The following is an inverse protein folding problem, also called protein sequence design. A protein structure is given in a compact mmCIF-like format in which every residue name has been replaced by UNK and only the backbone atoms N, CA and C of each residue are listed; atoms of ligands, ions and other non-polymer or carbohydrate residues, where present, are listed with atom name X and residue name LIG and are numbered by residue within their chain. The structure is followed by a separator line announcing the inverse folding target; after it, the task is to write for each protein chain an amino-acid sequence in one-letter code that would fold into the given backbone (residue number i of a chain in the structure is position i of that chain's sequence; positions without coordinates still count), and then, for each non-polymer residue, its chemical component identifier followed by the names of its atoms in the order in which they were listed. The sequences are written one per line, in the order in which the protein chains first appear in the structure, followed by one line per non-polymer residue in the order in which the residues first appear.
data_IF_884853942146
#
_entry.id   IF_884853942146
#
_cell.length_a   1.000
_cell.length_b   1.000
_cell.length_c   1.000
_cell.angle_alpha   90.00
_cell.angle_beta   90.00
_cell.angle_gamma   90.00
#
_symmetry.space_group_name_H-M   'P 1'
#
loop_
_entity.id
_entity.type
_entity.pdbx_description
1 polymer ?
#
# COMPACT_ATOMS: atom_id res chain seq x y z
N UNK A 1 -5.03 13.50 -21.03
CA UNK A 1 -5.66 12.94 -19.45
C UNK A 1 -6.23 14.29 -18.70
N UNK A 2 -7.14 14.02 -18.55
CA UNK A 2 -7.71 15.57 -17.75
C UNK A 2 -7.13 15.76 -16.31
N UNK A 3 -6.81 17.02 -16.43
CA UNK A 3 -6.15 17.81 -15.22
C UNK A 3 -6.98 17.10 -13.91
N UNK A 4 -8.15 17.25 -14.11
CA UNK A 4 -9.27 16.79 -12.38
C UNK A 4 -8.87 15.21 -12.52
N UNK A 5 -8.62 14.24 -13.51
CA UNK A 5 -7.82 12.75 -13.18
C UNK A 5 -7.02 12.83 -12.12
N UNK A 6 -5.49 13.71 -12.50
CA UNK A 6 -4.10 13.79 -12.09
C UNK A 6 -4.50 14.36 -10.22
N UNK A 7 -5.60 15.27 -10.03
CA UNK A 7 -6.02 16.07 -8.84
C UNK A 7 -6.38 14.40 -7.83
N UNK A 8 -7.53 13.98 -8.45
CA UNK A 8 -7.93 12.88 -7.86
C UNK A 8 -7.03 11.72 -7.23
N UNK A 9 -6.29 11.35 -8.51
CA UNK A 9 -5.39 10.75 -8.10
C UNK A 9 -3.93 10.82 -6.84
N UNK A 10 -4.00 12.31 -6.92
CA UNK A 10 -3.37 12.46 -5.82
C UNK A 10 -3.93 12.29 -4.56
N UNK A 11 -4.93 12.64 -4.40
CA UNK A 11 -5.75 12.68 -3.21
C UNK A 11 -6.13 11.35 -2.51
N UNK A 12 -5.86 10.60 -3.58
CA UNK A 12 -6.17 8.72 -3.25
C UNK A 12 -5.13 8.97 -2.45
N UNK A 13 -4.49 8.90 -3.10
CA UNK A 13 -2.73 8.76 -3.21
C UNK A 13 -2.45 8.69 -1.96
N UNK A 14 -2.92 9.73 -1.55
CA UNK A 14 -2.02 10.56 0.23
C UNK A 14 -2.89 9.68 1.07
N UNK A 15 -4.26 9.16 1.53
CA UNK A 15 -4.90 8.57 1.75
C UNK A 15 -4.86 6.75 1.68
N UNK A 16 -4.57 6.26 0.72
CA UNK A 16 -4.04 5.13 0.35
C UNK A 16 -2.50 4.60 0.85
N UNK A 17 -2.12 5.49 0.05
CA UNK A 17 -0.17 5.37 0.83
C UNK A 17 0.25 5.31 1.79
N UNK A 18 -0.46 5.72 3.10
CA UNK A 18 -0.45 5.88 4.82
C UNK A 18 -0.77 4.11 4.96
N UNK A 19 -1.94 3.50 4.58
CA UNK A 19 -1.94 2.21 5.29
C UNK A 19 -1.17 1.22 4.77
N UNK A 20 -0.72 1.45 3.42
CA UNK A 20 0.24 1.03 2.76
C UNK A 20 1.57 0.83 3.29
N UNK A 21 1.94 1.96 3.40
CA UNK A 21 3.24 2.27 4.04
C UNK A 21 3.37 1.75 5.84
N UNK A 22 2.70 1.60 6.68
CA UNK A 22 1.77 1.22 8.01
C UNK A 22 2.23 -0.33 7.32
N UNK A 23 1.60 -1.01 6.40
CA UNK A 23 1.98 -2.40 6.21
C UNK A 23 3.03 -2.82 5.86
N UNK A 24 4.02 -1.44 5.11
CA UNK A 24 5.41 -2.51 4.73
C UNK A 24 6.48 -2.11 5.86
N UNK A 25 6.26 -1.25 6.71
CA UNK A 25 6.88 -0.89 7.90
C UNK A 25 6.84 -1.93 9.13
N UNK A 26 5.60 -2.84 9.05
CA UNK A 26 5.20 -3.81 10.15
C UNK A 26 5.61 -5.22 9.52
N UNK A 27 5.43 -5.45 8.38
CA UNK A 27 6.18 -6.45 8.09
C UNK A 27 7.12 -6.45 7.60
N UNK A 28 7.87 -5.28 7.40
CA UNK A 28 9.78 -5.45 7.91
C UNK A 28 10.35 -5.73 9.33
N UNK A 29 9.44 -5.04 9.76
CA UNK A 29 9.83 -5.33 11.31
C UNK A 29 8.94 -6.61 11.55
N UNK A 30 8.25 -7.00 11.37
CA UNK A 30 8.32 -8.65 11.78
C UNK A 30 9.50 -9.32 11.50
N UNK A 31 9.81 -9.19 10.41
CA UNK A 31 11.00 -9.79 9.88
C UNK A 31 12.18 -9.65 10.76
N UNK A 32 12.54 -8.61 10.86
CA UNK A 32 13.76 -8.28 12.01
C UNK A 32 13.25 -8.66 13.46
N UNK A 33 12.15 -8.33 14.10
CA UNK A 33 11.95 -8.68 15.25
C UNK A 33 11.87 -10.44 15.22
N UNK A 34 10.99 -10.96 14.95
CA UNK A 34 10.76 -12.49 14.58
C UNK A 34 11.87 -12.83 14.22
N UNK A 35 12.18 -12.91 12.87
CA UNK A 35 13.36 -14.36 12.20
C UNK A 35 14.87 -14.11 12.93
N UNK A 36 14.91 -12.25 13.03
CA UNK A 36 16.63 -11.93 13.05
C UNK A 36 16.99 -11.70 14.79
N UNK A 37 16.00 -11.64 15.16
CA UNK A 37 16.15 -10.85 16.98
C UNK A 37 15.67 -12.15 17.81
N UNK A 38 14.44 -12.70 17.38
CA UNK A 38 13.71 -13.97 18.04
C UNK A 38 13.04 -13.60 19.13
N UNK A 39 12.64 -11.97 19.00
CA UNK A 39 11.47 -11.38 19.64
C UNK A 39 9.86 -11.97 19.53
N UNK A 40 9.29 -12.67 20.17
CA UNK A 40 7.92 -13.64 19.34
C UNK A 40 6.86 -12.60 19.91
N UNK A 41 6.96 -12.11 21.04
CA UNK A 41 6.12 -10.78 21.44
C UNK A 41 6.01 -10.09 20.49
N UNK A 42 6.76 -9.42 20.38
CA UNK A 42 7.02 -8.25 19.30
C UNK A 42 6.13 -8.48 17.58
N UNK A 43 7.35 -9.57 17.64
CA UNK A 43 6.70 -10.12 16.34
C UNK A 43 5.08 -10.04 16.03
N UNK A 44 4.62 -10.88 17.13
CA UNK A 44 3.23 -11.23 16.78
C UNK A 44 2.42 -9.84 17.43
N UNK A 45 2.60 -8.67 18.08
CA UNK A 45 2.48 -6.90 18.38
C UNK A 45 2.40 -7.03 16.43
N UNK A 46 3.58 -6.46 15.88
CA UNK A 46 3.83 -6.14 14.62
C UNK A 46 3.16 -6.67 13.46
N UNK A 47 2.68 -8.27 14.04
CA UNK A 47 1.57 -8.65 13.60
C UNK A 47 0.02 -8.07 12.99
N UNK A 48 -0.37 -7.88 14.34
CA UNK A 48 -1.43 -7.68 14.93
C UNK A 48 -1.57 -6.19 13.87
N UNK A 49 -0.47 -5.52 13.91
CA UNK A 49 -1.11 -3.83 13.64
C UNK A 49 -0.49 -3.93 12.29
N UNK A 50 -0.16 -5.15 11.09
CA UNK A 50 -0.03 -5.06 10.03
C UNK A 50 -1.46 -5.49 9.51
N UNK A 51 -2.29 -6.32 10.11
CA UNK A 51 -3.48 -6.80 9.62
C UNK A 51 -4.58 -5.98 10.37
N UNK A 52 -3.98 -5.22 10.79
CA UNK A 52 -4.90 -3.89 11.86
C UNK A 52 -6.20 -4.89 12.49
N UNK A 53 -5.66 -6.51 13.37
CA UNK A 53 -6.31 -7.57 14.02
C UNK A 53 -6.56 -6.53 15.41
N UNK A 54 -5.98 -5.45 16.48
CA UNK A 54 -6.03 -4.76 17.18
C UNK A 54 -7.38 -4.30 16.95
N UNK A 55 -8.06 -3.38 15.84
CA UNK A 55 -9.07 -3.02 16.10
C UNK A 55 -10.21 -3.90 15.12
N UNK A 56 -10.02 -5.06 14.78
CA UNK A 56 -10.79 -6.25 14.72
C UNK A 56 -11.09 -5.73 12.83
N UNK A 57 -10.12 -5.75 12.36
CA UNK A 57 -9.96 -4.75 10.52
C UNK A 57 -9.22 -6.28 9.51
N UNK A 58 -8.78 -7.15 10.69
CA UNK A 58 -8.26 -8.19 9.29
C UNK A 58 -8.48 -8.94 8.57
N UNK A 59 -10.33 -8.68 8.47
CA UNK A 59 -10.57 -9.36 6.90
C UNK A 59 -10.75 -8.55 6.22
N UNK A 60 -11.19 -7.23 6.53
CA UNK A 60 -11.08 -6.58 5.32
C UNK A 60 -10.07 -5.41 4.92
N UNK A 61 -8.86 -5.15 6.09
CA UNK A 61 -7.91 -4.22 5.97
C UNK A 61 -6.90 -4.54 4.48
N UNK A 62 -6.57 -5.77 4.89
CA UNK A 62 -5.44 -6.30 3.59
C UNK A 62 -6.40 -6.26 2.51
N UNK A 63 -7.56 -6.71 2.24
CA UNK A 63 -7.95 -6.32 0.74
C UNK A 63 -8.11 -4.54 0.39
N UNK A 64 -8.87 -3.93 1.42
CA UNK A 64 -8.76 -2.48 1.06
C UNK A 64 -7.21 -2.12 0.41
N UNK A 65 -6.31 -2.87 1.12
CA UNK A 65 -4.81 -2.29 0.61
C UNK A 65 -4.72 -2.93 -0.74
N UNK A 66 -4.98 -3.58 -0.60
CA UNK A 66 -4.30 -4.47 -2.08
C UNK A 66 -5.36 -4.12 -3.06
N UNK A 67 -6.50 -3.40 -2.85
CA UNK A 67 -7.62 -3.08 -3.85
C UNK A 67 -7.09 -1.43 -4.20
N UNK A 68 -6.21 -0.78 -3.27
CA UNK A 68 -6.14 0.60 -2.74
C UNK A 68 -4.74 0.47 -3.78
N UNK A 69 -3.74 -0.44 -3.67
CA UNK A 69 -2.28 -0.46 -4.28
C UNK A 69 -2.89 -0.76 -5.93
N UNK A 70 -3.35 -1.20 -6.52
CA UNK A 70 -3.76 -2.11 -7.77
C UNK A 70 -4.59 -0.57 -8.52
N UNK A 71 -5.36 0.02 -7.43
CA UNK A 71 -5.91 1.39 -7.97
C UNK A 71 -4.80 2.32 -8.10
N UNK A 72 -3.88 2.50 -7.29
CA UNK A 72 -2.93 3.33 -7.52
C UNK A 72 -2.02 3.23 -8.44
N UNK A 73 -1.37 1.48 -8.85
CA UNK A 73 -0.35 1.13 -10.24
C UNK A 73 -1.05 1.75 -11.14
N UNK A 74 -2.61 1.03 -11.41
CA UNK A 74 -3.22 1.25 -12.51
C UNK A 74 -3.33 2.72 -12.93
N UNK A 75 -3.45 3.52 -12.11
CA UNK A 75 -4.15 5.13 -12.44
C UNK A 75 -2.76 5.76 -12.55
N UNK A 76 -2.09 5.27 -11.91
CA UNK A 76 -0.50 5.97 -11.73
C UNK A 76 0.18 5.29 -13.05
N UNK A 77 0.25 4.36 -13.53
CA UNK A 77 1.17 4.09 -14.98
C UNK A 77 0.13 4.35 -16.35
N UNK A 78 -1.21 4.72 -16.09
CA UNK A 78 -1.98 5.74 -17.22
C UNK A 78 -1.18 6.75 -17.15
N UNK A 79 -0.79 7.29 -16.24
CA UNK A 79 -0.62 8.84 -16.06
C UNK A 79 1.41 8.79 -17.09
N UNK A 80 1.78 7.95 -16.55
CA UNK A 80 3.91 8.30 -16.62
C UNK A 80 3.77 8.76 -18.39
N UNK A 81 2.73 8.13 -18.91
CA UNK A 81 2.91 8.30 -20.62
C UNK A 81 3.73 6.56 -21.37
N UNK A 82 3.80 6.00 -20.09
CA UNK A 82 4.25 4.50 -20.93
C UNK A 82 3.60 4.05 -22.07
N UNK A 83 2.09 4.31 -21.89
CA UNK A 83 1.70 3.65 -23.09
C UNK A 83 1.28 4.74 -24.01
N UNK A 84 1.70 5.74 -24.14
CA UNK A 84 2.11 6.97 -25.37
C UNK A 84 2.34 6.16 -26.79
N UNK A 85 1.98 5.87 -27.31
CA UNK A 85 2.25 5.16 -28.73
C UNK A 85 3.21 6.52 -29.43
N UNK A 86 4.48 6.15 -29.80
CA UNK A 86 5.35 7.08 -30.53
C UNK A 86 4.76 7.63 -32.05
N UNK A 87 4.13 8.49 -31.89
CA UNK A 87 3.58 9.10 -33.01
C UNK A 87 4.66 9.20 -34.09
N UNK A 88 5.52 8.18 -34.90
CA UNK A 88 6.37 8.25 -35.87
C UNK A 88 6.07 9.33 -36.71
N UNK A 89 7.02 10.38 -36.60
CA UNK A 89 6.49 11.60 -37.95
C UNK A 89 7.88 11.17 -38.73
#
# INVERSE_FOLDING_TARGET
MNRMFRRYHRQIAIILCLPLFLTVLTGMGFTIAHEWLHQDELGEFLLGLHTLEIIHLEKIYPILNGLGLLGLLITGVSMTGLFRQRASQ
#
